data_IF_240597853281
#
_entry.id   IF_240597853281
#
_cell.length_a   1.000
_cell.length_b   1.000
_cell.length_c   1.000
_cell.angle_alpha   90.00
_cell.angle_beta   90.00
_cell.angle_gamma   90.00
#
_symmetry.space_group_name_H-M   'P 1'
#
loop_
_entity.id
_entity.type
_entity.pdbx_description
1 polymer ?
#
# COMPACT_ATOMS: atom_id res chain seq x y z
N UNK A 1 9.80 6.50 24.62
CA UNK A 1 9.28 5.40 23.74
C UNK A 1 9.81 5.77 22.35
N UNK A 2 10.52 4.89 21.66
CA UNK A 2 11.19 4.97 20.66
C UNK A 2 10.38 5.01 19.73
N UNK A 3 10.36 6.32 18.33
CA UNK A 3 9.55 6.41 17.42
C UNK A 3 9.33 5.20 16.90
N UNK A 4 10.36 3.84 16.79
CA UNK A 4 10.52 2.78 15.83
C UNK A 4 9.08 1.66 16.61
N UNK A 5 9.30 2.14 17.99
CA UNK A 5 8.50 1.49 19.02
C UNK A 5 7.11 1.51 18.83
N UNK A 6 6.68 2.73 18.24
CA UNK A 6 5.58 3.60 18.20
C UNK A 6 4.97 3.27 16.76
N UNK A 7 5.67 2.86 15.99
CA UNK A 7 5.17 2.25 14.33
C UNK A 7 4.82 1.06 14.49
N UNK A 8 5.66 0.07 15.10
CA UNK A 8 5.50 -1.32 15.31
C UNK A 8 4.02 -1.33 15.74
N UNK A 9 3.61 -0.36 17.53
CA UNK A 9 2.58 -0.81 17.81
C UNK A 9 1.51 -0.48 17.04
N UNK A 10 1.86 0.72 16.42
CA UNK A 10 0.47 0.80 15.69
C UNK A 10 0.31 -0.44 14.30
N UNK A 11 1.07 -0.79 13.54
CA UNK A 11 1.07 -2.22 12.55
C UNK A 11 0.81 -3.30 13.43
N UNK A 12 0.34 -3.16 14.83
CA UNK A 12 0.27 -4.60 15.23
C UNK A 12 -1.21 -4.35 16.02
N UNK A 13 -1.24 -3.09 16.24
CA UNK A 13 -3.25 -2.70 16.36
C UNK A 13 -4.09 -2.90 15.16
N UNK A 14 -3.85 -2.18 13.94
CA UNK A 14 -4.17 -2.51 12.34
C UNK A 14 -4.07 -3.82 11.79
N UNK A 15 -3.03 -4.69 12.07
CA UNK A 15 -2.88 -6.31 11.98
C UNK A 15 -4.08 -6.89 12.81
N UNK A 16 -4.07 -6.50 14.02
CA UNK A 16 -5.45 -7.12 14.69
C UNK A 16 -6.61 -6.97 14.64
N UNK A 17 -7.04 -5.20 13.63
CA UNK A 17 -8.39 -4.90 13.02
C UNK A 17 -8.85 -6.01 11.64
N UNK A 18 -7.38 -6.14 10.81
CA UNK A 18 -7.54 -6.34 9.65
C UNK A 18 -7.91 -7.44 10.00
N UNK A 19 -7.53 -8.28 11.08
CA UNK A 19 -7.83 -10.20 11.41
C UNK A 19 -8.76 -10.59 12.00
N UNK A 20 -10.02 -8.99 11.95
CA UNK A 20 -11.19 -9.28 12.24
C UNK A 20 -11.02 -9.40 14.72
N UNK A 21 -10.00 -8.43 14.76
CA UNK A 21 -10.07 -7.52 16.03
C UNK A 21 -9.62 -9.21 17.21
N UNK A 22 -9.37 -8.21 18.22
CA UNK A 22 -8.80 -9.53 19.46
C UNK A 22 -9.08 -10.89 19.77
N UNK A 23 -10.22 -11.49 19.76
CA UNK A 23 -10.63 -12.74 19.88
C UNK A 23 -10.80 -13.55 18.97
N UNK A 24 -10.98 -13.10 17.62
CA UNK A 24 -10.14 -13.47 15.75
C UNK A 24 -8.51 -13.71 16.17
N UNK A 25 -7.91 -12.75 16.71
CA UNK A 25 -6.53 -13.04 16.27
C UNK A 25 -6.10 -14.44 17.68
N UNK A 26 -7.07 -14.15 18.99
CA UNK A 26 -6.51 -15.55 19.50
C UNK A 26 -6.94 -16.87 19.35
N UNK A 27 -8.26 -17.11 18.73
CA UNK A 27 -8.19 -18.32 17.79
C UNK A 27 -7.38 -18.71 17.13
N UNK A 28 -6.74 -17.76 16.43
CA UNK A 28 -5.41 -18.06 15.15
C UNK A 28 -4.26 -18.34 15.22
N UNK A 29 -3.89 -17.03 16.55
CA UNK A 29 -2.56 -16.91 17.00
C UNK A 29 -1.87 -18.09 18.38
N UNK A 30 -3.11 -18.61 18.76
CA UNK A 30 -3.32 -19.99 19.79
C UNK A 30 -2.73 -18.85 21.32
N UNK A 31 -2.50 -17.48 21.50
CA UNK A 31 -2.44 -16.60 22.88
C UNK A 31 -3.47 -16.26 23.24
N UNK A 32 -3.47 -15.93 24.91
CA UNK A 32 -4.11 -15.71 25.31
C UNK A 32 -5.21 -14.71 25.25
N UNK A 33 -6.41 -14.23 25.33
CA UNK A 33 -6.71 -12.85 25.14
C UNK A 33 -6.16 -11.38 25.91
N UNK A 34 -5.55 -11.56 27.20
CA UNK A 34 -4.63 -10.97 27.88
C UNK A 34 -3.45 -10.44 27.06
N UNK A 35 -2.85 -11.49 26.73
CA UNK A 35 -1.58 -11.05 25.63
C UNK A 35 -1.91 -10.24 24.28
N UNK A 36 -2.77 -10.65 23.80
CA UNK A 36 -3.19 -10.17 22.46
C UNK A 36 -3.51 -9.09 22.77
N UNK A 37 -4.45 -8.31 23.73
CA UNK A 37 -4.96 -6.92 24.72
C UNK A 37 -3.73 -6.14 24.66
N UNK A 38 -2.17 -6.79 25.55
CA UNK A 38 -1.12 -6.24 25.46
C UNK A 38 -0.47 -5.65 23.94
N UNK A 39 -0.60 -6.24 23.32
CA UNK A 39 -0.23 -6.12 21.42
C UNK A 39 -1.00 -4.91 21.15
N UNK A 40 -2.17 -4.79 21.46
CA UNK A 40 -3.05 -3.71 20.79
C UNK A 40 -3.12 -2.59 22.09
N UNK A 41 -3.11 -2.78 22.95
CA UNK A 41 -2.36 -1.29 24.04
C UNK A 41 -1.44 -0.55 23.51
N UNK A 42 -1.29 0.59 23.04
CA UNK A 42 0.08 1.33 22.54
C UNK A 42 0.97 1.53 23.96
N UNK A 43 0.35 1.84 25.34
CA UNK A 43 1.13 2.19 26.11
C UNK A 43 2.10 0.93 27.21
N UNK A 44 1.41 -0.23 26.47
CA UNK A 44 2.14 -1.43 26.82
C UNK A 44 3.34 -1.67 25.88
N UNK A 45 4.82 -2.01 26.66
CA UNK A 45 5.95 -2.16 25.79
C UNK A 45 5.99 -3.78 24.93
N UNK A 46 4.65 -4.50 25.36
CA UNK A 46 4.60 -5.92 25.14
C UNK A 46 4.75 -5.77 23.48
N UNK A 47 5.35 -6.71 22.83
CA UNK A 47 5.84 -6.37 21.22
C UNK A 47 4.54 -8.31 20.88
N UNK A 48 3.82 -8.14 19.64
CA UNK A 48 3.83 -9.44 19.13
C UNK A 48 4.96 -10.22 18.67
N UNK A 49 4.71 -11.45 19.04
CA UNK A 49 6.19 -12.32 18.30
C UNK A 49 5.96 -12.53 17.17
N UNK A 50 7.04 -13.09 16.74
CA UNK A 50 7.14 -13.12 15.04
C UNK A 50 6.32 -14.41 14.58
N UNK A 51 6.28 -15.14 15.58
CA UNK A 51 5.41 -16.41 14.64
C UNK A 51 3.77 -16.12 14.49
N UNK A 52 3.08 -15.22 16.06
CA UNK A 52 1.72 -14.45 15.43
C UNK A 52 1.78 -13.38 14.27
N UNK A 53 2.85 -12.58 14.41
CA UNK A 53 2.73 -11.59 13.06
C UNK A 53 2.89 -12.79 11.80
N UNK A 54 3.33 -13.10 11.52
CA UNK A 54 3.42 -14.20 10.26
C UNK A 54 2.31 -15.01 9.97
N UNK A 55 1.77 -15.99 11.33
CA UNK A 55 0.02 -16.29 10.83
C UNK A 55 -0.78 -15.38 10.56
N UNK A 56 -0.71 -14.20 10.93
CA UNK A 56 -1.69 -12.68 10.96
C UNK A 56 -1.26 -12.44 9.52
N UNK A 57 -0.37 -12.28 9.44
CA UNK A 57 0.31 -11.24 7.58
C UNK A 57 -0.49 -12.03 6.68
N UNK A 58 -0.34 -13.47 6.85
CA UNK A 58 -0.59 -14.46 6.25
C UNK A 58 -2.70 -14.86 5.94
N UNK A 59 -2.71 -14.37 6.98
CA UNK A 59 -4.45 -14.76 7.07
C UNK A 59 -5.03 -13.61 6.54
N UNK A 60 -4.17 -11.80 6.65
CA UNK A 60 -5.14 -10.89 6.14
C UNK A 60 -4.49 -10.73 4.78
N UNK A 61 -3.30 -11.63 4.08
CA UNK A 61 -2.63 -10.99 2.88
C UNK A 61 -2.01 -9.93 3.06
N UNK A 62 -1.31 -9.13 4.24
CA UNK A 62 -0.97 -8.18 4.18
C UNK A 62 0.07 -7.75 5.32
N UNK A 63 1.46 -8.11 4.68
CA UNK A 63 2.35 -7.92 5.48
C UNK A 63 3.07 -6.45 6.55
N UNK A 64 1.73 -6.19 7.05
CA UNK A 64 1.88 -4.27 7.74
C UNK A 64 3.25 -4.35 8.82
N UNK A 65 2.86 -5.27 9.91
CA UNK A 65 4.36 -5.32 10.73
C UNK A 65 5.61 -5.43 9.95
N UNK A 66 5.71 -7.05 9.60
CA UNK A 66 6.91 -6.74 7.80
C UNK A 66 7.36 -5.53 7.64
N UNK A 67 6.28 -4.87 7.15
CA UNK A 67 6.78 -3.64 6.25
C UNK A 67 7.50 -2.60 6.97
N UNK A 68 6.92 -2.50 8.40
CA UNK A 68 7.59 -1.14 9.52
C UNK A 68 9.07 -1.42 9.38
N UNK A 69 9.26 -2.88 9.80
CA UNK A 69 10.17 -3.48 9.90
C UNK A 69 11.69 -3.41 8.85
N UNK A 70 10.80 -3.85 7.77
CA UNK A 70 11.79 -3.51 6.42
C UNK A 70 12.60 -1.79 6.48
N UNK A 71 11.14 -1.07 6.50
CA UNK A 71 11.70 0.79 6.14
C UNK A 71 12.17 1.46 7.72
N UNK A 72 12.26 0.50 8.54
CA UNK A 72 13.39 0.79 9.44
C UNK A 72 14.52 0.90 9.48
N UNK A 73 15.32 -0.31 8.55
CA UNK A 73 15.86 -0.87 8.15
C UNK A 73 16.29 -0.24 6.90
N UNK A 74 15.64 0.52 6.17
CA UNK A 74 15.89 1.27 4.65
C UNK A 74 15.58 0.48 3.52
N UNK A 75 14.63 -0.96 3.74
CA UNK A 75 14.20 -1.63 2.82
C UNK A 75 12.94 -1.68 2.75
N UNK A 76 12.67 -1.95 0.90
CA UNK A 76 11.35 -1.91 0.71
C UNK A 76 10.79 -3.71 0.54
N UNK A 77 9.87 -3.80 0.79
CA UNK A 77 9.22 -4.85 0.50
C UNK A 77 8.82 -4.89 -0.67
N UNK A 78 8.91 -5.87 -1.45
CA UNK A 78 8.59 -6.22 -3.23
C UNK A 78 7.68 -7.43 -3.43
N UNK A 79 6.76 -7.68 -4.05
CA UNK A 79 6.20 -8.80 -3.84
C UNK A 79 7.34 -9.91 -5.22
N UNK A 80 7.73 -10.70 -4.94
CA UNK A 80 8.24 -11.41 -6.22
C UNK A 80 7.36 -12.15 -7.22
N UNK A 81 6.16 -12.49 -7.14
CA UNK A 81 5.11 -12.76 -8.03
C UNK A 81 4.59 -11.41 -9.01
N UNK A 82 4.94 -9.83 -7.90
CA UNK A 82 5.40 -8.78 -8.70
C UNK A 82 6.12 -8.54 -10.22
N UNK A 83 7.33 -8.96 -9.93
CA UNK A 83 8.75 -9.42 -11.05
C UNK A 83 7.66 -9.74 -12.45
N UNK A 84 7.38 -11.25 -12.23
CA UNK A 84 6.26 -11.48 -13.62
C UNK A 84 5.35 -10.37 -14.09
N UNK A 85 4.46 -9.85 -13.14
CA UNK A 85 3.67 -8.64 -14.14
C UNK A 85 4.29 -7.82 -14.48
N UNK A 86 5.44 -7.20 -14.04
CA UNK A 86 6.04 -5.99 -13.78
C UNK A 86 6.53 -5.56 -15.66
N UNK A 87 7.00 -6.63 -16.20
CA UNK A 87 7.33 -6.98 -17.71
C UNK A 87 6.23 -5.87 -18.65
N UNK A 88 5.11 -6.04 -18.02
CA UNK A 88 3.35 -5.26 -19.08
C UNK A 88 3.56 -4.21 -18.33
N UNK A 89 3.74 -3.83 -16.91
CA UNK A 89 3.14 -2.63 -15.73
C UNK A 89 3.13 -1.19 -16.29
N UNK A 90 4.39 -0.95 -16.92
CA UNK A 90 4.98 0.82 -16.81
C UNK A 90 4.35 1.43 -18.50
N UNK A 91 3.72 0.75 -19.26
CA UNK A 91 3.16 1.37 -19.91
C UNK A 91 1.25 1.57 -19.49
N UNK A 92 1.01 0.70 -18.86
CA UNK A 92 -0.65 0.75 -18.50
C UNK A 92 -0.13 1.60 -17.02
N UNK A 93 0.49 1.57 -16.37
CA UNK A 93 0.67 2.58 -15.06
C UNK A 93 0.96 4.22 -15.36
N UNK A 94 1.60 4.30 -16.91
CA UNK A 94 1.62 5.33 -17.42
C UNK A 94 0.25 6.18 -17.68
N UNK A 95 0.05 4.95 -18.48
CA UNK A 95 -1.64 5.74 -19.40
C UNK A 95 -2.46 6.00 -18.19
N UNK A 96 -2.81 5.36 -16.95
CA UNK A 96 -3.47 5.08 -16.10
C UNK A 96 -3.05 6.94 -15.03
N UNK A 97 -1.95 6.94 -14.89
CA UNK A 97 -0.80 8.47 -15.10
C UNK A 97 -1.50 9.65 -15.48
N UNK A 98 -1.61 9.55 -16.90
CA UNK A 98 -2.04 10.45 -17.51
C UNK A 98 -3.47 10.70 -17.77
N UNK A 99 -4.63 9.47 -17.46
CA UNK A 99 -5.78 9.87 -17.54
C UNK A 99 -6.27 10.33 -16.25
N UNK A 100 -5.95 9.94 -15.14
CA UNK A 100 -6.01 10.81 -13.76
C UNK A 100 -5.23 11.79 -14.25
N UNK A 101 -4.58 12.20 -14.68
CA UNK A 101 -3.99 13.71 -14.91
C UNK A 101 -5.09 14.96 -15.78
N UNK A 102 -5.49 13.99 -16.74
CA UNK A 102 -6.28 14.72 -17.35
C UNK A 102 -8.18 15.00 -16.89
N UNK A 103 -7.96 13.82 -15.59
CA UNK A 103 -9.35 14.07 -15.46
C UNK A 103 -9.61 14.80 -13.75
N UNK A 104 -8.30 15.00 -13.62
CA UNK A 104 -7.96 16.68 -12.46
C UNK A 104 -7.65 17.91 -13.09
N UNK A 105 -7.31 17.89 -14.60
CA UNK A 105 -6.94 19.29 -15.12
C UNK A 105 -8.52 19.19 -15.38
N UNK A 106 -9.30 18.48 -15.82
CA UNK A 106 -11.02 18.36 -16.08
C UNK A 106 -11.67 19.12 -15.03
N UNK A 107 -11.76 18.56 -13.74
CA UNK A 107 -12.21 18.78 -12.82
C UNK A 107 -11.86 20.27 -12.00
N UNK A 108 -10.49 20.71 -11.53
CA UNK A 108 -10.08 21.80 -11.11
C UNK A 108 -10.85 22.89 -12.71
N UNK A 109 -11.15 22.74 -13.76
CA UNK A 109 -11.67 23.78 -14.55
C UNK A 109 -13.07 23.83 -14.38
N UNK A 110 -13.48 23.18 -14.40
CA UNK A 110 -14.91 23.09 -13.81
C UNK A 110 -15.30 23.93 -12.70
N UNK A 111 -14.56 23.16 -11.61
CA UNK A 111 -14.63 23.60 -10.41
C UNK A 111 -14.39 25.31 -10.21
N UNK A 112 -13.68 25.92 -11.01
CA UNK A 112 -13.06 27.77 -11.30
C UNK A 112 -14.09 28.29 -11.83
N UNK A 113 -14.73 27.44 -12.99
CA UNK A 113 -15.62 28.23 -14.43
C UNK A 113 -16.28 29.20 -13.78
N UNK A 114 -16.81 29.35 -12.63
CA UNK A 114 -17.22 30.81 -12.20
C UNK A 114 -16.88 32.05 -11.10
N UNK A 115 -15.33 31.53 -10.69
CA UNK A 115 -14.70 31.87 -10.27
C UNK A 115 -14.64 31.90 -8.65
N UNK A 116 -15.44 30.84 -8.42
CA UNK A 116 -16.11 30.03 -6.70
C UNK A 116 -15.62 28.97 -6.73
N UNK A 117 -14.71 27.89 -6.04
CA UNK A 117 -14.65 26.68 -5.49
C UNK A 117 -15.48 26.47 -4.40
N UNK A 118 -16.82 25.78 -4.23
CA UNK A 118 -17.56 25.53 -3.22
C UNK A 118 -16.61 24.42 -2.57
N UNK A 119 -17.25 23.88 -1.05
CA UNK A 119 -17.21 23.27 -0.85
C UNK A 119 -17.14 21.14 -1.14
N UNK A 120 -18.34 21.29 -1.92
CA UNK A 120 -18.93 20.12 -2.59
C UNK A 120 -17.47 20.04 -3.96
N UNK A 121 -17.34 20.98 -4.88
CA UNK A 121 -16.27 20.59 -5.68
C UNK A 121 -15.04 20.63 -4.98
N UNK A 122 -14.55 21.14 -3.86
CA UNK A 122 -13.17 21.01 -3.39
C UNK A 122 -12.94 19.39 -2.75
N UNK A 123 -14.15 18.87 -2.89
CA UNK A 123 -14.21 17.70 -1.64
C UNK A 123 -14.16 16.30 -3.29
N UNK A 124 -14.47 17.09 -4.54
CA UNK A 124 -14.42 16.42 -5.67
C UNK A 124 -13.14 16.35 -6.34
N UNK A 125 -12.42 17.44 -6.49
CA UNK A 125 -11.04 17.70 -7.16
C UNK A 125 -10.00 16.92 -6.04
N UNK A 126 -10.55 16.95 -4.30
CA UNK A 126 -9.50 16.30 -3.65
C UNK A 126 -9.86 14.84 -3.93
N UNK A 127 -10.74 13.91 -3.79
CA UNK A 127 -10.78 12.64 -4.76
C UNK A 127 -10.41 12.39 -5.86
N UNK A 128 -10.37 13.36 -6.83
CA UNK A 128 -9.56 13.00 -8.03
C UNK A 128 -7.99 13.32 -7.53
N UNK A 129 -7.69 14.21 -7.23
CA UNK A 129 -6.10 14.47 -6.79
C UNK A 129 -5.59 13.33 -6.30
N UNK A 130 -6.57 12.70 -5.04
CA UNK A 130 -5.94 11.11 -4.64
C UNK A 130 -5.30 10.02 -5.52
N UNK A 131 -6.78 10.11 -6.61
CA UNK A 131 -6.68 9.21 -7.85
C UNK A 131 -5.12 9.35 -7.94
N UNK A 132 -4.72 10.36 -9.08
CA UNK A 132 -3.84 11.03 -9.45
C UNK A 132 -2.06 10.42 -8.36
N UNK A 133 -2.36 10.70 -7.37
CA UNK A 133 -1.14 10.04 -5.99
C UNK A 133 -1.02 9.02 -6.32
N UNK A 134 -2.15 7.86 -6.44
CA UNK A 134 -1.98 6.63 -6.37
C UNK A 134 -1.45 6.24 -7.56
N UNK A 135 -1.81 6.41 -8.66
CA UNK A 135 -1.66 6.33 -10.54
C UNK A 135 0.78 6.40 -10.30
N UNK A 136 0.66 7.77 -9.64
CA UNK A 136 1.96 8.45 -9.70
C UNK A 136 2.84 7.19 -8.62
N UNK A 137 2.54 7.02 -7.59
CA UNK A 137 3.03 5.61 -6.63
C UNK A 137 2.89 4.59 -7.39
N UNK A 138 2.42 4.00 -8.06
CA UNK A 138 1.86 2.61 -8.84
C UNK A 138 3.11 2.66 -9.97
N UNK A 139 3.05 4.02 -11.03
CA UNK A 139 4.18 3.88 -12.26
C UNK A 139 5.94 4.16 -11.42
N UNK A 140 5.89 4.68 -9.59
CA UNK A 140 7.13 4.85 -9.75
C UNK A 140 7.50 3.25 -9.47
N UNK A 141 6.50 2.65 -8.66
CA UNK A 141 6.85 1.05 -8.29
C UNK A 141 7.03 0.60 -9.50
N UNK A 142 6.50 0.60 -10.61
CA UNK A 142 7.24 -0.50 -12.17
C UNK A 142 8.02 0.29 -12.36
N UNK A 143 8.61 1.51 -12.74
CA UNK A 143 9.86 1.97 -12.93
C UNK A 143 10.84 1.56 -11.90
N UNK A 144 10.72 1.27 -10.53
CA UNK A 144 11.95 0.60 -9.60
C UNK A 144 11.78 -0.67 -9.95
N UNK A 145 11.00 -1.35 -10.42
CA UNK A 145 11.25 -2.71 -10.98
C UNK A 145 12.18 -2.84 -12.07
N UNK A 146 11.96 -1.99 -13.04
CA UNK A 146 12.85 -1.64 -14.16
C UNK A 146 14.43 -1.31 -13.76
N UNK A 147 14.89 -0.38 -12.91
CA UNK A 147 15.81 0.01 -12.47
C UNK A 147 16.49 -1.30 -11.96
N UNK A 148 15.76 -2.12 -10.93
CA UNK A 148 16.26 -3.60 -10.49
C UNK A 148 16.91 -4.24 -11.52
N UNK A 149 16.22 -4.51 -12.45
CA UNK A 149 16.35 -5.52 -13.71
C UNK A 149 17.58 -4.79 -15.06
N UNK A 150 17.94 -3.46 -14.37
CA UNK A 150 18.93 -3.22 -14.76
C UNK A 150 18.28 -2.75 -16.37
N UNK A 151 17.49 -2.29 -16.76
CA UNK A 151 16.67 -1.44 -17.84
C UNK A 151 15.74 -2.63 -17.88
N UNK A 152 14.70 -2.62 -18.85
CA UNK A 152 13.95 -2.92 -19.76
C UNK A 152 13.17 -2.70 -20.86
N UNK A 153 12.90 -3.23 -22.13
CA UNK A 153 11.92 -2.87 -23.06
C UNK A 153 10.75 -2.42 -22.69
N UNK A 154 10.82 -1.12 -22.96
CA UNK A 154 9.25 -0.58 -23.09
C UNK A 154 8.27 -1.13 -24.19
N UNK A 155 8.46 -2.07 -25.06
CA UNK A 155 8.00 -1.88 -26.29
C UNK A 155 6.68 -3.44 -25.79
N UNK A 156 5.47 -3.04 -26.44
CA UNK A 156 4.51 -4.08 -26.36
C UNK A 156 4.55 -5.57 -27.09
N UNK A 157 4.91 -6.48 -26.38
CA UNK A 157 5.36 -7.33 -27.07
C UNK A 157 3.94 -8.56 -27.77
N UNK A 158 4.01 -8.44 -29.11
CA UNK A 158 3.03 -8.78 -29.91
C UNK A 158 2.39 -9.98 -29.20
N UNK A 159 1.20 -10.52 -28.50
CA UNK A 159 1.28 -12.27 -28.05
C UNK A 159 0.40 -12.98 -29.20
N UNK A 160 0.76 -13.55 -30.30
CA UNK A 160 0.13 -14.45 -31.30
C UNK A 160 1.14 -14.24 -32.91
N UNK A 161 1.93 -13.74 -33.07
CA UNK A 161 2.63 -14.11 -33.90
C UNK A 161 4.09 -15.74 -34.70
N UNK A 162 3.44 -16.49 -34.47
CA UNK A 162 3.83 -17.97 -35.64
C UNK A 162 2.93 -18.18 -35.82
N UNK A 163 2.95 -17.98 -37.37
CA UNK A 163 2.77 -18.48 -38.69
C UNK A 163 3.80 -19.75 -38.93
#
# INVERSE_FOLDING_TARGET
MDAFLFRVKAAQRDLIERCGGIMRVVEKSGYSKSEVGRWNNGAEPDLMPVGAIAVLERDCGQALVTAVLAETNGRRLTDPEEGRKAEINVLTSHAELMRQSAELANAIAVAIADGQVTPSEATTVDRVASGMERAASDLRAALAVIKAAGGGKAALKVVGGDQ
#
